data_IF_712616647428
#
_entry.id   IF_712616647428
#
_cell.length_a   1.000
_cell.length_b   1.000
_cell.length_c   1.000
_cell.angle_alpha   90.00
_cell.angle_beta   90.00
_cell.angle_gamma   90.00
#
_symmetry.space_group_name_H-M   'P 1'
#
loop_
_entity.id
_entity.type
_entity.pdbx_description
1 polymer ?
#
# COMPACT_ATOMS: atom_id res chain seq x y z
N UNK A 1 56.48 36.40 -16.94
CA UNK A 1 56.20 35.16 -16.68
C UNK A 1 55.57 35.72 -15.53
N UNK A 2 53.59 35.74 -16.14
CA UNK A 2 52.66 35.66 -15.68
C UNK A 2 52.09 35.17 -14.00
N UNK A 3 51.85 35.12 -13.26
CA UNK A 3 52.18 34.54 -11.59
C UNK A 3 51.28 33.07 -11.81
N UNK A 4 51.52 32.06 -11.28
CA UNK A 4 50.77 30.80 -11.00
C UNK A 4 49.64 30.87 -10.02
N UNK A 5 50.13 31.70 -9.02
CA UNK A 5 49.20 31.72 -8.25
C UNK A 5 47.66 32.53 -8.13
N UNK A 6 47.77 33.13 -9.41
CA UNK A 6 46.27 33.99 -9.61
C UNK A 6 45.60 32.64 -10.10
N UNK A 7 46.09 31.93 -11.34
CA UNK A 7 45.34 30.81 -11.85
C UNK A 7 44.67 29.78 -11.45
N UNK A 8 45.96 29.68 -10.12
CA UNK A 8 45.46 28.26 -9.11
C UNK A 8 44.96 28.99 -8.65
N UNK A 9 44.68 30.23 -7.68
CA UNK A 9 43.35 30.74 -7.14
C UNK A 9 41.96 30.85 -7.68
N UNK A 10 42.08 31.32 -9.00
CA UNK A 10 40.82 31.08 -9.97
C UNK A 10 40.44 29.98 -10.14
N UNK A 11 41.33 28.77 -10.04
CA UNK A 11 40.65 27.50 -10.13
C UNK A 11 40.04 26.67 -8.66
N UNK A 12 41.16 26.89 -7.81
CA UNK A 12 40.36 27.30 -6.56
C UNK A 12 39.21 27.84 -6.43
N UNK A 13 38.89 28.97 -6.46
CA UNK A 13 37.46 29.96 -6.52
C UNK A 13 36.41 28.97 -7.24
N UNK A 14 36.84 28.44 -9.00
CA UNK A 14 36.28 27.80 -9.63
C UNK A 14 35.97 26.08 -9.25
N UNK A 15 36.65 25.65 -8.20
CA UNK A 15 36.31 24.62 -7.73
C UNK A 15 35.46 24.52 -6.38
N UNK A 16 35.60 25.76 -5.90
CA UNK A 16 34.86 26.03 -4.77
C UNK A 16 33.54 26.61 -4.78
N UNK A 17 33.16 27.23 -6.14
CA UNK A 17 31.91 27.25 -6.49
C UNK A 17 30.90 26.08 -7.07
N UNK A 18 31.83 25.08 -7.18
CA UNK A 18 31.04 23.99 -7.84
C UNK A 18 30.39 22.94 -7.07
N UNK A 19 30.26 22.82 -6.21
CA UNK A 19 29.40 21.31 -5.38
C UNK A 19 28.10 22.20 -4.43
N UNK A 20 27.68 23.00 -4.67
CA UNK A 20 26.46 23.34 -3.60
C UNK A 20 25.61 24.19 -4.71
N UNK A 21 24.90 23.70 -5.49
CA UNK A 21 23.78 23.90 -6.21
C UNK A 21 22.78 23.09 -5.78
N UNK A 22 21.85 24.52 -4.46
CA UNK A 22 21.02 24.19 -3.46
C UNK A 22 19.43 24.24 -4.35
N UNK A 23 19.27 22.67 -4.92
CA UNK A 23 18.09 22.77 -5.22
C UNK A 23 16.86 23.46 -4.42
N UNK A 24 15.52 24.32 -4.22
CA UNK A 24 14.83 24.39 -3.53
C UNK A 24 13.57 23.35 -3.58
N UNK A 25 13.31 22.37 -3.30
CA UNK A 25 12.59 21.50 -3.18
C UNK A 25 10.86 22.14 -2.87
N UNK A 26 10.01 21.10 -3.58
CA UNK A 26 8.56 21.38 -3.56
C UNK A 26 8.31 20.13 -1.78
N UNK A 27 8.16 21.16 -1.19
CA UNK A 27 7.94 20.30 0.20
C UNK A 27 6.46 19.99 0.32
N UNK A 28 5.36 20.41 -0.41
CA UNK A 28 4.06 19.91 -0.56
C UNK A 28 3.74 18.26 -1.48
N UNK A 29 4.95 17.93 -2.17
CA UNK A 29 5.51 16.92 -2.93
C UNK A 29 6.11 15.73 -2.06
N UNK A 30 7.22 16.15 -1.43
CA UNK A 30 8.00 14.90 -0.77
C UNK A 30 8.37 15.67 0.11
N UNK A 31 8.11 17.28 1.22
CA UNK A 31 8.42 17.47 2.37
C UNK A 31 8.56 16.01 3.15
N UNK A 32 8.78 16.36 4.50
CA UNK A 32 9.33 15.58 5.62
C UNK A 32 8.27 14.68 5.43
N UNK A 33 6.95 15.18 6.04
CA UNK A 33 5.20 14.47 6.52
C UNK A 33 5.06 13.51 5.29
N UNK A 34 5.31 13.76 4.49
CA UNK A 34 5.08 13.11 2.98
C UNK A 34 5.81 11.88 2.74
N UNK A 35 7.41 11.58 3.35
CA UNK A 35 8.39 10.77 3.35
C UNK A 35 8.32 9.93 4.41
N UNK A 36 8.18 10.91 5.53
CA UNK A 36 7.72 9.48 6.76
C UNK A 36 6.20 8.98 6.74
N UNK A 37 5.18 9.38 6.11
CA UNK A 37 4.16 8.78 5.70
C UNK A 37 4.34 7.92 5.28
N UNK A 38 5.13 8.29 3.73
CA UNK A 38 5.53 6.57 2.93
C UNK A 38 6.11 5.71 3.52
N UNK A 39 6.95 5.62 4.38
CA UNK A 39 7.79 4.79 5.65
C UNK A 39 7.07 4.09 6.12
N UNK A 40 6.29 4.79 7.17
CA UNK A 40 5.07 4.25 7.58
C UNK A 40 3.86 3.53 7.02
N UNK A 41 3.89 4.20 6.02
CA UNK A 41 3.06 2.83 5.12
C UNK A 41 3.36 1.15 4.47
N UNK A 42 4.76 1.92 4.01
CA UNK A 42 5.44 0.35 3.79
C UNK A 42 5.58 -0.17 4.66
N UNK A 43 5.71 0.30 6.13
CA UNK A 43 6.39 -0.13 7.05
C UNK A 43 5.12 -1.47 7.70
N UNK A 44 3.97 -0.41 7.55
CA UNK A 44 2.80 -0.72 7.91
C UNK A 44 2.13 -2.12 7.27
N UNK A 45 2.60 -1.73 5.82
CA UNK A 45 2.25 -3.22 5.33
C UNK A 45 3.10 -4.39 4.96
N UNK A 46 4.26 -4.36 5.56
CA UNK A 46 5.07 -5.33 6.05
C UNK A 46 4.50 -6.12 7.53
N UNK A 47 4.30 -5.34 8.63
CA UNK A 47 4.06 -5.95 10.15
C UNK A 47 2.43 -6.90 9.21
N UNK A 48 1.62 -6.01 8.16
CA UNK A 48 0.64 -6.63 8.33
C UNK A 48 0.83 -8.17 7.50
N UNK A 49 1.84 -8.17 6.37
CA UNK A 49 2.16 -9.17 5.69
C UNK A 49 2.74 -10.04 6.87
N UNK A 50 3.76 -10.00 7.27
CA UNK A 50 4.20 -10.53 8.44
C UNK A 50 3.29 -11.54 9.59
N UNK A 51 2.32 -10.48 9.77
CA UNK A 51 1.37 -10.94 10.84
C UNK A 51 0.25 -11.57 10.28
N UNK A 52 -0.38 -11.43 8.47
CA UNK A 52 -0.88 -12.70 7.87
C UNK A 52 -0.66 -13.81 7.72
N UNK A 53 1.02 -13.84 7.48
CA UNK A 53 1.51 -15.16 7.32
C UNK A 53 1.59 -15.60 9.12
N UNK A 54 2.00 -15.28 9.99
CA UNK A 54 1.94 -15.78 11.02
C UNK A 54 0.63 -16.52 12.03
N UNK A 55 -0.39 -15.52 12.06
CA UNK A 55 -1.92 -15.50 12.81
C UNK A 55 -2.77 -15.69 11.70
N UNK A 56 -2.90 -15.36 10.63
CA UNK A 56 -3.83 -16.01 9.57
C UNK A 56 -5.00 -14.52 9.18
N UNK A 57 -4.76 -13.31 9.82
CA UNK A 57 -5.20 -12.01 9.94
C UNK A 57 -5.27 -11.52 8.29
N UNK A 58 -6.85 -11.18 8.42
CA UNK A 58 -7.61 -10.56 7.13
C UNK A 58 -6.91 -9.43 6.71
N UNK A 59 -5.63 -9.23 5.49
CA UNK A 59 -5.31 -8.61 5.13
C UNK A 59 -6.53 -7.34 3.97
N UNK A 60 -7.19 -6.23 5.26
CA UNK A 60 -7.91 -5.24 4.68
C UNK A 60 -6.98 -4.33 4.26
N UNK A 61 -5.63 -4.16 4.77
CA UNK A 61 -5.12 -2.74 4.65
C UNK A 61 -4.39 -1.88 2.76
N UNK A 62 -4.41 -3.19 2.24
CA UNK A 62 -4.18 -2.57 0.62
C UNK A 62 -4.60 -1.71 0.22
N UNK A 63 -6.08 -1.22 0.61
CA UNK A 63 -7.11 0.02 0.05
C UNK A 63 -6.78 1.14 0.04
N UNK A 64 -6.05 1.37 1.32
CA UNK A 64 -5.53 2.97 1.67
C UNK A 64 -4.34 3.23 1.08
N UNK A 65 -3.31 2.52 0.74
CA UNK A 65 -2.28 2.20 -0.01
C UNK A 65 -2.56 2.37 -1.16
N UNK A 66 -3.33 2.34 -1.91
CA UNK A 66 -3.44 2.43 -3.42
C UNK A 66 -4.50 3.57 -3.29
N UNK A 67 -5.06 3.62 -2.58
CA UNK A 67 -5.94 5.68 -2.82
C UNK A 67 -4.90 6.44 -2.31
N UNK A 68 -3.65 6.08 -1.68
CA UNK A 68 -2.79 7.03 -1.68
C UNK A 68 -1.59 7.10 -2.65
N UNK A 69 -1.54 5.93 -3.27
CA UNK A 69 -0.42 6.69 -4.45
C UNK A 69 -1.37 6.84 -5.70
N UNK A 70 -2.62 6.77 -5.92
CA UNK A 70 -3.09 7.67 -6.61
C UNK A 70 -2.65 8.98 -6.89
N UNK A 71 -2.65 9.67 -4.96
CA UNK A 71 -2.94 10.44 -4.72
C UNK A 71 -1.91 11.50 -5.22
N UNK A 72 -1.03 10.98 -4.78
CA UNK A 72 0.28 11.21 -4.85
C UNK A 72 1.06 10.90 -6.04
N UNK A 73 0.77 10.15 -7.04
CA UNK A 73 1.23 10.02 -8.37
C UNK A 73 0.57 11.08 -9.25
N UNK A 74 -0.97 11.20 -9.04
CA UNK A 74 -1.24 12.51 -9.59
C UNK A 74 -0.71 13.89 -9.62
N UNK A 75 -0.44 13.93 -8.10
CA UNK A 75 0.08 15.78 -7.70
C UNK A 75 1.61 15.62 -8.61
N UNK A 76 2.41 14.24 -8.52
CA UNK A 76 3.52 14.16 -8.85
C UNK A 76 3.61 14.65 -11.09
N UNK A 77 2.17 13.85 -11.32
CA UNK A 77 2.11 14.07 -12.61
C UNK A 77 1.55 15.67 -13.25
N UNK A 78 0.79 16.29 -12.42
CA UNK A 78 0.64 17.36 -12.89
C UNK A 78 1.63 18.41 -12.47
N UNK A 79 2.64 18.37 -11.57
CA UNK A 79 3.87 19.02 -11.69
C UNK A 79 4.59 19.13 -12.88
N UNK A 80 4.76 17.27 -13.14
CA UNK A 80 5.55 17.72 -14.16
C UNK A 80 5.31 17.92 -15.70
N UNK A 81 4.02 18.10 -16.37
CA UNK A 81 3.47 18.74 -17.19
C UNK A 81 3.41 20.45 -16.82
N UNK A 82 3.51 20.75 -15.56
CA UNK A 82 3.59 22.08 -15.48
C UNK A 82 5.00 22.57 -15.51
N UNK A 83 6.17 21.40 -15.75
CA UNK A 83 7.40 21.80 -15.57
C UNK A 83 7.51 22.82 -13.89
N UNK A 84 7.39 22.25 -13.10
CA UNK A 84 7.47 22.86 -12.04
C UNK A 84 8.04 21.80 -10.79
N UNK A 85 9.02 21.15 -11.71
CA UNK A 85 9.94 19.93 -10.81
C UNK A 85 11.38 19.56 -11.40
N UNK A 86 12.40 19.20 -10.78
CA UNK A 86 13.15 19.10 -10.93
C UNK A 86 13.53 17.61 -11.54
N UNK A 87 14.33 16.56 -12.64
CA UNK A 87 14.77 15.39 -12.62
C UNK A 87 15.19 14.68 -11.11
N UNK A 88 16.24 15.65 -10.39
CA UNK A 88 16.35 15.50 -9.57
C UNK A 88 15.18 15.21 -8.24
N UNK A 89 13.97 15.68 -8.12
CA UNK A 89 13.20 15.37 -7.21
C UNK A 89 11.84 14.81 -7.76
N UNK A 90 11.71 14.11 -9.23
CA UNK A 90 11.08 13.22 -9.48
C UNK A 90 11.37 11.78 -9.55
N UNK A 91 12.67 11.54 -9.54
CA UNK A 91 12.95 10.31 -9.41
C UNK A 91 12.36 9.35 -7.91
N UNK A 92 13.71 10.40 -6.97
CA UNK A 92 13.13 9.58 -5.31
C UNK A 92 11.94 9.16 -5.21
N UNK A 93 10.69 10.07 -5.45
CA UNK A 93 9.45 9.84 -5.51
C UNK A 93 8.83 8.88 -6.15
N UNK A 94 9.16 8.65 -7.63
CA UNK A 94 8.64 7.79 -8.66
C UNK A 94 9.37 6.40 -7.85
N UNK A 95 10.52 6.30 -7.41
CA UNK A 95 11.08 4.97 -6.91
C UNK A 95 9.96 4.94 -5.38
N UNK A 96 9.50 5.49 -4.74
CA UNK A 96 8.78 4.98 -3.83
C UNK A 96 7.36 4.72 -4.21
N UNK A 97 6.88 5.63 -4.95
CA UNK A 97 5.58 4.72 -5.57
C UNK A 97 5.67 3.27 -6.29
N UNK A 98 6.70 3.05 -7.12
CA UNK A 98 6.61 1.76 -7.22
C UNK A 98 7.32 0.73 -6.06
N UNK A 99 7.93 0.84 -5.12
CA UNK A 99 7.66 0.36 -4.03
C UNK A 99 6.66 -0.05 -3.13
N UNK A 100 5.98 0.88 -3.32
CA UNK A 100 4.71 0.98 -2.88
C UNK A 100 3.80 -0.19 -3.07
N UNK A 101 3.30 0.11 -4.61
CA UNK A 101 2.92 -0.68 -5.27
C UNK A 101 2.95 -2.23 -5.44
N UNK A 102 4.75 -2.40 -4.92
CA UNK A 102 5.03 -3.68 -4.76
C UNK A 102 4.64 -4.08 -3.53
N UNK A 103 4.60 -3.60 -2.35
CA UNK A 103 4.23 -3.81 -0.93
C UNK A 103 2.85 -3.96 -1.14
N UNK A 104 1.91 -3.48 -1.45
CA UNK A 104 0.48 -3.79 -1.87
C UNK A 104 -0.15 -5.40 -2.51
N UNK A 105 -0.66 -6.33 -1.34
CA UNK A 105 -1.12 -7.33 -1.55
C UNK A 105 -2.45 -7.76 -2.08
N UNK A 106 -3.21 -7.51 -3.39
CA UNK A 106 -4.59 -7.19 -3.54
C UNK A 106 -5.30 -8.61 -3.53
N UNK A 107 -6.08 -9.25 -3.05
CA UNK A 107 -6.47 -10.32 -3.43
C UNK A 107 -7.39 -10.16 -4.35
N UNK A 108 -7.18 -11.23 -5.79
CA UNK A 108 -7.61 -10.57 -7.11
C UNK A 108 -8.65 -11.18 -7.26
N UNK A 109 -9.58 -11.46 -6.06
CA UNK A 109 -10.67 -13.09 -5.94
C UNK A 109 -11.64 -12.17 -5.55
N UNK A 110 -11.27 -11.61 -4.68
CA UNK A 110 -12.93 -10.57 -3.86
C UNK A 110 -12.94 -9.84 -3.86
N UNK A 111 -12.13 -8.62 -4.85
CA UNK A 111 -12.54 -7.07 -4.89
C UNK A 111 -12.47 -6.85 -6.09
N UNK A 112 -13.12 -6.88 -7.55
CA UNK A 112 -13.06 -6.36 -9.10
C UNK A 112 -12.38 -4.98 -9.12
N UNK A 113 -13.36 -3.92 -8.42
CA UNK A 113 -12.90 -2.93 -8.69
C UNK A 113 -11.36 -2.00 -8.02
N UNK A 114 -11.14 -3.04 -6.89
CA UNK A 114 -9.98 -2.15 -6.19
C UNK A 114 -8.25 -3.56 -6.96
N UNK A 115 -9.04 -4.04 -7.84
CA UNK A 115 -8.02 -4.98 -8.69
C UNK A 115 -7.88 -3.87 -9.88
N UNK A 116 -8.98 -3.51 -10.36
CA UNK A 116 -9.00 -2.47 -11.77
C UNK A 116 -8.46 -0.59 -11.18
N UNK A 117 -8.56 -0.48 -10.25
CA UNK A 117 -7.79 0.41 -9.92
C UNK A 117 -6.18 0.30 -9.34
N UNK A 118 -5.67 -0.89 -9.02
CA UNK A 118 -4.31 -1.16 -8.88
C UNK A 118 -3.59 -1.32 -9.72
N UNK A 119 -4.34 -2.05 -10.91
CA UNK A 119 -3.91 -2.44 -12.54
C UNK A 119 -3.67 -0.88 -13.52
N UNK A 120 -4.76 -0.47 -13.26
CA UNK A 120 -4.43 1.28 -13.76
C UNK A 120 -3.25 1.73 -13.37
N UNK A 121 -3.16 1.70 -11.75
CA UNK A 121 -1.60 2.70 -11.15
C UNK A 121 -0.72 1.86 -11.96
N UNK A 122 -0.60 0.66 -11.60
CA UNK A 122 0.59 -0.13 -12.02
C UNK A 122 0.80 0.16 -14.01
N UNK A 123 0.16 0.01 -14.79
CA UNK A 123 0.06 0.45 -15.81
C UNK A 123 0.66 1.87 -16.09
N UNK A 124 0.15 2.73 -15.45
CA UNK A 124 0.30 4.53 -14.98
C UNK A 124 1.62 5.00 -14.61
N UNK A 125 1.93 3.71 -13.37
CA UNK A 125 3.16 4.46 -13.03
C UNK A 125 4.47 3.66 -13.94
N UNK A 126 4.18 2.69 -14.22
CA UNK A 126 5.05 1.91 -15.17
C UNK A 126 5.61 2.67 -16.39
N UNK A 127 4.27 3.27 -16.87
CA UNK A 127 4.66 4.20 -18.36
C UNK A 127 5.32 5.51 -18.15
N UNK A 128 5.01 5.94 -16.57
CA UNK A 128 5.78 7.33 -16.19
C UNK A 128 6.90 6.98 -15.94
N UNK A 129 7.42 5.70 -15.40
CA UNK A 129 8.99 5.64 -15.17
C UNK A 129 9.38 5.73 -16.42
N UNK A 130 8.95 4.44 -17.59
CA UNK A 130 9.70 4.38 -18.84
C UNK A 130 10.11 6.16 -19.32
N UNK A 131 8.55 6.59 -19.14
CA UNK A 131 8.36 8.24 -20.10
C UNK A 131 9.89 8.67 -19.18
N UNK A 132 9.96 8.69 -17.85
CA UNK A 132 11.13 9.34 -17.26
C UNK A 132 12.34 9.30 -17.73
N UNK A 133 12.61 7.84 -17.85
CA UNK A 133 14.02 7.20 -17.74
C UNK A 133 14.70 7.58 -19.53
N UNK A 134 13.32 7.53 -20.36
CA UNK A 134 13.90 7.54 -21.98
C UNK A 134 13.49 9.35 -22.10
N UNK A 135 12.80 9.73 -21.53
CA UNK A 135 12.30 10.87 -22.14
C UNK A 135 12.19 12.28 -21.06
N UNK A 136 12.33 12.44 -19.64
CA UNK A 136 11.55 13.11 -18.65
C UNK A 136 12.47 14.07 -18.33
N UNK A 137 13.93 12.67 -18.53
CA UNK A 137 14.85 13.54 -18.17
C UNK A 137 15.98 14.39 -19.18
N UNK A 138 15.94 14.40 -20.23
CA UNK A 138 16.40 15.05 -21.13
C UNK A 138 15.25 16.19 -21.30
N UNK A 139 13.43 16.56 -20.95
CA UNK A 139 12.71 17.09 -20.92
C UNK A 139 12.27 18.37 -19.97
N UNK A 140 13.05 17.40 -18.28
CA UNK A 140 12.41 18.51 -17.30
C UNK A 140 13.81 19.93 -17.24
N UNK A 141 13.28 20.65 -16.54
CA UNK A 141 14.38 21.85 -15.93
C UNK A 141 15.47 21.62 -15.16
N UNK A 142 16.79 21.81 -15.17
CA UNK A 142 18.06 21.52 -14.80
C UNK A 142 18.40 22.90 -14.28
N UNK A 143 18.60 23.19 -12.47
CA UNK A 143 19.14 23.96 -11.80
C UNK A 143 20.22 23.27 -11.74
N UNK A 144 20.84 22.61 -11.86
CA UNK A 144 21.94 21.96 -11.35
C UNK A 144 23.14 20.59 -12.23
N UNK A 145 24.23 21.12 -12.96
CA UNK A 145 25.22 20.61 -13.86
C UNK A 145 25.41 18.73 -13.52
N UNK A 146 25.19 18.58 -12.13
CA UNK A 146 25.26 16.97 -12.09
C UNK A 146 24.30 16.77 -10.91
N UNK A 147 23.27 15.61 -11.69
CA UNK A 147 22.30 15.17 -10.82
C UNK A 147 22.98 13.79 -9.92
N UNK A 148 22.86 13.15 -8.45
CA UNK A 148 23.33 12.14 -8.22
C UNK A 148 22.66 11.48 -7.53
N UNK A 149 22.45 9.85 -7.37
CA UNK A 149 21.69 8.94 -6.55
C UNK A 149 22.31 8.57 -6.12
N UNK A 150 21.68 7.33 -5.19
CA UNK A 150 22.53 6.30 -4.20
C UNK A 150 22.69 5.34 -4.78
N UNK A 151 23.43 4.48 -4.96
CA UNK A 151 24.25 3.23 -5.91
C UNK A 151 25.58 2.67 -5.00
N UNK A 152 25.73 2.76 -3.91
CA UNK A 152 26.24 2.25 -2.73
C UNK A 152 27.13 3.53 -2.51
N UNK A 153 27.50 3.95 -3.40
CA UNK A 153 28.33 5.59 -3.47
C UNK A 153 27.24 6.48 -4.31
N UNK A 154 28.09 7.96 -4.01
CA UNK A 154 27.84 8.97 -5.18
C UNK A 154 28.25 9.13 -6.50
N UNK A 155 26.80 8.67 -7.44
CA UNK A 155 26.94 8.50 -8.77
C UNK A 155 26.20 9.47 -9.40
N UNK A 156 26.46 10.01 -10.80
CA UNK A 156 26.27 10.84 -11.61
C UNK A 156 24.96 9.71 -11.83
N UNK A 157 23.36 10.52 -11.72
CA UNK A 157 22.19 9.94 -12.62
C UNK A 157 22.39 9.97 -14.36
N UNK A 158 23.15 11.17 -14.84
CA UNK A 158 23.36 10.98 -16.43
C UNK A 158 23.82 10.16 -17.09
N UNK A 159 24.50 9.13 -16.55
CA UNK A 159 25.59 8.48 -17.17
C UNK A 159 24.94 6.77 -17.44
N UNK A 160 26.25 5.90 -16.76
CA UNK A 160 25.51 4.58 -16.48
C UNK A 160 24.68 4.39 -16.17
N UNK A 161 24.20 5.12 -14.90
CA UNK A 161 23.24 4.81 -14.20
C UNK A 161 21.98 4.86 -14.39
N UNK A 162 21.78 5.65 -15.92
CA UNK A 162 20.46 5.81 -16.83
C UNK A 162 20.20 4.45 -17.63
N UNK A 163 21.52 3.98 -18.18
CA UNK A 163 21.38 3.24 -18.99
C UNK A 163 21.10 1.80 -17.85
N UNK A 164 21.36 1.80 -16.89
CA UNK A 164 20.91 0.47 -16.32
C UNK A 164 19.71 0.79 -15.65
N UNK A 165 18.76 1.88 -15.06
CA UNK A 165 17.54 2.26 -14.99
C UNK A 165 16.48 1.71 -16.29
N UNK A 166 17.11 2.27 -17.27
CA UNK A 166 16.29 2.02 -18.47
C UNK A 166 16.17 0.79 -18.92
N UNK A 167 17.56 -0.11 -18.72
CA UNK A 167 17.72 -1.60 -18.84
C UNK A 167 16.31 -2.25 -17.75
N UNK A 168 16.70 -1.76 -16.21
CA UNK A 168 15.68 -2.40 -15.39
C UNK A 168 14.12 -1.85 -15.69
N UNK A 169 13.51 -0.96 -16.12
CA UNK A 169 12.29 -0.29 -16.92
C UNK A 169 11.55 -1.72 -17.96
N UNK A 170 12.98 -1.75 -18.71
CA UNK A 170 12.36 -2.27 -19.93
C UNK A 170 12.02 -4.25 -19.44
N UNK A 171 12.87 -4.48 -18.77
CA UNK A 171 13.15 -5.75 -17.43
C UNK A 171 11.35 -5.84 -16.80
N UNK A 172 11.18 -4.52 -15.95
CA UNK A 172 10.11 -4.85 -15.29
C UNK A 172 9.10 -4.74 -16.10
N UNK A 173 8.69 -4.46 -17.66
CA UNK A 173 7.77 -4.31 -18.40
C UNK A 173 7.68 -5.91 -18.88
N UNK A 174 8.61 -6.18 -18.88
CA UNK A 174 8.44 -7.29 -19.71
C UNK A 174 8.51 -8.73 -18.33
N UNK A 175 8.13 -8.64 -17.58
CA UNK A 175 8.43 -9.61 -16.21
C UNK A 175 6.79 -8.99 -16.02
N UNK A 176 6.05 -7.75 -16.30
CA UNK A 176 5.39 -8.00 -15.41
C UNK A 176 4.31 -8.07 -16.57
N UNK A 177 4.55 -7.77 -17.90
CA UNK A 177 3.84 -8.09 -19.06
C UNK A 177 3.60 -9.96 -19.32
N UNK A 178 4.82 -10.38 -18.93
CA UNK A 178 4.44 -11.97 -18.88
C UNK A 178 3.84 -12.31 -17.81
N UNK A 179 3.85 -11.75 -17.18
CA UNK A 179 2.88 -12.10 -15.43
C UNK A 179 1.39 -12.23 -15.70
N UNK A 180 1.28 -10.78 -16.42
CA UNK A 180 -0.46 -10.48 -17.11
C UNK A 180 -0.76 -11.04 -17.81
N UNK A 181 0.50 -11.63 -18.99
CA UNK A 181 -0.13 -12.56 -19.58
C UNK A 181 -0.50 -14.15 -19.29
N UNK A 182 0.24 -14.30 -18.38
CA UNK A 182 0.15 -15.61 -17.80
C UNK A 182 -1.25 -15.75 -17.34
N UNK A 183 -1.41 -14.69 -16.25
CA UNK A 183 -2.74 -14.34 -15.52
C UNK A 183 -3.86 -14.41 -16.31
N UNK A 184 -3.76 -13.78 -17.52
CA UNK A 184 -4.98 -13.58 -18.56
C UNK A 184 -5.04 -15.21 -18.94
N UNK A 185 -4.11 -16.04 -19.64
CA UNK A 185 -4.60 -16.85 -19.99
C UNK A 185 -4.69 -18.12 -19.09
N UNK A 186 -4.62 -17.91 -17.69
CA UNK A 186 -4.99 -18.74 -16.34
C UNK A 186 -6.60 -18.39 -16.34
N UNK A 187 -6.91 -16.99 -16.12
CA UNK A 187 -8.46 -16.83 -15.63
C UNK A 187 -9.57 -17.92 -16.39
N UNK A 188 -9.47 -17.84 -17.80
CA UNK A 188 -10.41 -18.93 -18.39
C UNK A 188 -10.44 -20.24 -17.95
N UNK A 189 -9.11 -20.62 -17.54
CA UNK A 189 -8.79 -22.11 -16.92
C UNK A 189 -9.37 -22.18 -15.46
N UNK A 190 -9.02 -21.16 -14.80
CA UNK A 190 -9.88 -21.06 -13.55
C UNK A 190 -11.60 -21.02 -13.65
N UNK A 191 -11.57 -20.44 -14.21
CA UNK A 191 -13.44 -20.35 -14.65
C UNK A 191 -14.30 -21.01 -14.91
N UNK A 192 -13.46 -22.38 -15.83
CA UNK A 192 -14.24 -23.40 -16.45
C UNK A 192 -13.52 -24.56 -15.09
N UNK A 193 -13.10 -24.40 -14.85
CA UNK A 193 -12.73 -25.10 -13.36
C UNK A 193 -13.54 -25.15 -12.31
N UNK A 194 -13.86 -23.81 -11.77
CA UNK A 194 -14.65 -23.03 -10.77
C UNK A 194 -16.21 -23.43 -11.44
N UNK A 195 -16.26 -23.17 -12.66
CA UNK A 195 -17.88 -23.42 -13.31
C UNK A 195 -17.79 -25.05 -13.26
N UNK A 196 -16.72 -25.77 -13.44
CA UNK A 196 -16.97 -27.53 -13.53
C UNK A 196 -17.30 -27.91 -12.31
N UNK A 197 -16.65 -26.81 -11.22
CA UNK A 197 -16.97 -27.66 -9.72
C UNK A 197 -18.18 -26.92 -8.93
N UNK A 198 -18.39 -25.92 -9.39
CA UNK A 198 -19.85 -25.06 -9.15
C UNK A 198 -20.87 -26.00 -9.93
N UNK A 199 -21.36 -26.65 -11.06
CA UNK A 199 -21.69 -27.73 -11.10
C UNK A 199 -21.64 -29.04 -10.92
N UNK A 200 -20.87 -29.42 -10.10
CA UNK A 200 -20.77 -30.55 -9.50
C UNK A 200 -20.99 -30.53 -8.07
N UNK A 201 -21.07 -29.32 -7.21
CA UNK A 201 -21.37 -28.75 -6.12
C UNK A 201 -22.62 -28.85 -5.50
N UNK A 202 -23.30 -28.24 -6.60
CA UNK A 202 -24.87 -28.14 -6.72
C UNK A 202 -25.32 -29.23 -5.77
N UNK A 203 -24.57 -30.99 -5.70
CA UNK A 203 -24.80 -31.63 -5.22
C UNK A 203 -24.25 -32.33 -3.55
N UNK A 204 -23.58 -31.31 -3.32
CA UNK A 204 -22.75 -31.16 -2.02
C UNK A 204 -22.66 -30.26 -1.39
N UNK A 205 -23.15 -29.06 -0.57
CA UNK A 205 -23.39 -28.02 0.36
C UNK A 205 -23.80 -28.11 1.43
N UNK A 206 -22.90 -28.25 2.06
CA UNK A 206 -22.60 -28.40 3.33
C UNK A 206 -21.76 -27.75 4.61
N UNK A 207 -20.34 -28.14 3.48
CA UNK A 207 -18.93 -27.83 4.47
C UNK A 207 -18.00 -27.30 3.43
N UNK A 208 -17.82 -26.29 3.04
CA UNK A 208 -16.86 -25.36 2.33
C UNK A 208 -15.94 -25.12 3.12
N UNK A 209 -15.00 -25.02 3.84
CA UNK A 209 -13.67 -24.57 4.64
C UNK A 209 -13.15 -23.74 3.14
N UNK A 210 -12.90 -22.88 3.59
CA UNK A 210 -12.16 -21.22 3.07
C UNK A 210 -10.65 -22.12 2.36
N UNK A 211 -10.63 -22.28 1.41
CA UNK A 211 -9.18 -23.21 1.18
C UNK A 211 -7.89 -22.08 1.46
N UNK A 212 -7.38 -23.03 1.92
CA UNK A 212 -5.64 -22.02 2.31
C UNK A 212 -4.82 -21.52 0.94
N UNK A 213 -4.97 -20.30 1.41
CA UNK A 213 -4.25 -19.22 0.95
C UNK A 213 -2.71 -19.67 0.37
N UNK A 214 -2.27 -19.58 -1.07
CA UNK A 214 -1.07 -20.25 -1.05
C UNK A 214 -0.01 -18.99 -0.94
N UNK A 215 0.55 -19.74 0.43
CA UNK A 215 1.46 -19.14 1.16
C UNK A 215 2.81 -18.55 -0.29
N UNK A 216 2.51 -17.13 -0.20
CA UNK A 216 3.83 -16.43 -0.94
C UNK A 216 4.66 -16.06 0.15
N UNK A 217 5.93 -16.92 0.44
CA UNK A 217 6.76 -17.25 0.93
C UNK A 217 8.46 -16.64 0.82
N UNK A 218 7.56 -14.93 0.49
CA UNK A 218 8.60 -13.63 -0.01
C UNK A 218 8.82 -12.60 0.87
N UNK A 219 8.90 -12.79 2.13
CA UNK A 219 8.73 -11.60 3.20
C UNK A 219 9.62 -11.16 3.56
N UNK A 220 11.13 -11.87 3.84
CA UNK A 220 12.45 -11.65 4.07
C UNK A 220 12.97 -10.84 3.25
N UNK A 221 13.02 -11.05 1.48
CA UNK A 221 13.59 -10.38 0.86
C UNK A 221 13.05 -8.97 0.09
N UNK A 222 11.60 -9.02 0.53
CA UNK A 222 10.42 -7.85 0.36
C UNK A 222 11.03 -6.38 1.62
N UNK A 223 11.08 -6.95 2.71
CA UNK A 223 11.37 -5.85 3.64
C UNK A 223 13.15 -5.14 3.26
N UNK A 224 14.38 -5.99 3.30
CA UNK A 224 15.50 -5.68 2.76
C UNK A 224 15.55 -4.81 1.74
N UNK A 225 14.56 -5.20 0.37
CA UNK A 225 14.50 -4.38 -0.17
C UNK A 225 14.30 -3.18 -0.08
N UNK A 226 13.19 -3.00 0.49
CA UNK A 226 12.32 -1.56 0.75
C UNK A 226 13.38 -1.03 1.88
N UNK A 227 13.86 -1.39 2.87
CA UNK A 227 14.20 -0.41 3.69
C UNK A 227 15.51 0.12 2.66
N UNK A 228 15.89 -0.56 1.83
CA UNK A 228 17.32 -0.09 0.39
C UNK A 228 16.86 0.84 0.19
N UNK A 229 15.35 0.97 -0.35
CA UNK A 229 14.64 2.07 -1.21
C UNK A 229 14.51 3.51 -0.68
N UNK A 230 14.34 2.91 1.05
CA UNK A 230 14.67 4.34 1.77
C UNK A 230 15.85 4.83 2.10
N UNK A 231 16.73 4.27 2.37
CA UNK A 231 17.80 4.78 2.42
C UNK A 231 18.45 5.09 0.83
N UNK A 232 18.02 4.68 -0.53
CA UNK A 232 18.42 5.29 -1.62
C UNK A 232 17.57 6.62 -1.99
N UNK A 233 16.47 6.82 -1.42
CA UNK A 233 15.88 8.55 -1.04
C UNK A 233 16.34 9.21 -0.39
N UNK A 234 16.53 8.81 0.83
CA UNK A 234 17.28 9.77 1.40
C UNK A 234 18.58 10.10 1.34
N UNK A 235 19.85 9.37 0.69
CA UNK A 235 21.08 9.60 0.56
C UNK A 235 20.80 10.31 -1.01
N UNK A 236 19.72 10.30 -1.60
CA UNK A 236 19.62 11.01 -3.07
C UNK A 236 19.35 12.42 -2.52
N UNK A 237 18.37 12.38 -1.67
CA UNK A 237 17.88 13.91 -1.75
C UNK A 237 19.26 14.86 -0.91
N UNK A 238 20.05 13.92 -0.06
CA UNK A 238 21.02 14.55 1.21
C UNK A 238 22.43 14.85 0.23
N UNK A 239 22.65 14.39 -1.03
CA UNK A 239 23.96 14.35 -2.50
C UNK A 239 23.28 15.02 -2.84
N UNK A 240 22.33 15.75 -3.46
CA UNK A 240 21.86 16.34 -4.16
C UNK A 240 21.48 18.12 -3.75
N UNK A 241 21.86 18.10 -2.23
CA UNK A 241 21.62 19.47 -1.00
C UNK A 241 20.23 20.00 -1.63
N UNK A 242 18.99 19.07 -1.11
CA UNK A 242 17.92 19.46 -1.72
C UNK A 242 17.58 20.12 -0.38
N UNK A 243 17.13 21.63 -0.19
CA UNK A 243 16.49 22.74 0.81
C UNK A 243 15.13 22.77 1.07
N UNK A 244 14.38 23.10 2.14
CA UNK A 244 13.24 23.26 2.27
C UNK A 244 12.26 22.41 2.62
N UNK A 245 13.26 21.00 2.47
CA UNK A 245 11.93 19.57 2.25
C UNK A 245 12.06 19.18 3.84
N UNK A 246 13.34 19.73 4.84
CA UNK A 246 13.34 18.98 6.16
C UNK A 246 12.27 19.05 7.16
N UNK A 247 11.50 20.00 6.88
CA UNK A 247 10.70 21.02 7.88
C UNK A 247 9.10 19.91 7.61
N UNK A 248 8.52 20.18 9.03
CA UNK A 248 6.62 19.81 8.87
C UNK A 248 6.49 20.85 9.14
N UNK A 249 6.67 22.00 8.65
CA UNK A 249 6.22 23.73 8.61
C UNK A 249 4.57 23.58 7.58
N UNK A 250 4.55 22.42 6.54
CA UNK A 250 3.34 23.29 5.46
C UNK A 250 2.11 21.89 5.80
N UNK A 251 0.66 22.16 5.94
CA UNK A 251 -0.33 21.79 6.07
C UNK A 251 -0.58 20.50 5.54
N UNK A 252 -0.05 20.60 3.94
CA UNK A 252 -0.13 19.54 3.12
C UNK A 252 0.98 18.37 3.45
N UNK A 253 1.95 18.46 4.75
CA UNK A 253 2.41 16.87 5.10
C UNK A 253 1.60 16.14 5.75
N UNK A 254 1.03 17.33 6.79
CA UNK A 254 0.50 16.66 7.82
C UNK A 254 -0.28 15.51 8.02
N UNK A 255 -1.79 15.77 6.39
CA UNK A 255 -2.40 14.86 6.57
C UNK A 255 -1.63 13.23 6.22
N UNK A 256 -0.83 13.66 5.15
CA UNK A 256 0.06 12.07 4.79
C UNK A 256 0.20 11.54 6.32
N UNK A 257 1.16 12.45 7.34
CA UNK A 257 2.09 11.90 8.06
C UNK A 257 0.84 10.98 9.10
N UNK A 258 -0.17 11.72 9.24
CA UNK A 258 -1.28 11.47 10.48
C UNK A 258 -2.11 10.04 9.95
N UNK A 259 -2.20 10.00 8.58
CA UNK A 259 -2.88 9.00 8.28
C UNK A 259 -2.10 7.73 8.21
N UNK A 260 -0.87 7.86 8.04
CA UNK A 260 -0.11 6.67 7.86
C UNK A 260 0.24 6.08 9.53
N UNK A 261 0.42 7.00 10.32
CA UNK A 261 0.34 6.98 11.40
C UNK A 261 -0.71 5.76 11.86
N UNK A 262 -2.03 6.79 12.22
CA UNK A 262 -3.19 5.96 12.32
C UNK A 262 -3.64 4.51 11.83
N UNK A 263 -3.23 3.99 10.43
CA UNK A 263 -2.73 2.78 9.98
C UNK A 263 -1.86 2.12 10.64
N UNK A 264 -0.54 2.86 11.09
CA UNK A 264 0.23 2.26 12.18
C UNK A 264 -0.23 1.44 13.41
N UNK A 265 -0.60 2.34 13.83
CA UNK A 265 -1.43 2.21 15.48
C UNK A 265 -2.38 0.89 15.24
N UNK A 266 -3.21 1.24 14.64
CA UNK A 266 -4.54 0.24 13.71
C UNK A 266 -4.13 -1.11 13.83
N UNK A 267 -2.97 -0.99 13.05
CA UNK A 267 -2.63 -2.58 12.67
C UNK A 267 -1.68 -2.97 13.72
N UNK A 268 -0.89 -2.10 14.60
CA UNK A 268 -0.21 -2.92 15.95
C UNK A 268 -1.43 -3.44 16.60
N UNK A 269 -2.11 -2.79 16.73
CA UNK A 269 -3.03 -2.79 17.75
C UNK A 269 -4.03 -3.97 17.14
N UNK A 270 -4.20 -4.28 15.92
CA UNK A 270 -5.01 -5.84 15.64
C UNK A 270 -3.97 -6.61 15.66
N UNK A 271 -2.96 -6.86 15.32
CA UNK A 271 -1.96 -7.72 15.61
C UNK A 271 -1.62 -8.25 16.91
N UNK A 272 -1.54 -7.05 18.11
CA UNK A 272 -1.30 -7.19 19.18
C UNK A 272 -2.85 -7.88 19.98
N UNK A 273 -4.04 -7.57 19.92
CA UNK A 273 -5.29 -8.04 19.76
C UNK A 273 -5.48 -9.74 19.12
N UNK A 274 -4.71 -9.99 18.69
CA UNK A 274 -4.84 -11.16 17.84
C UNK A 274 -3.93 -12.19 18.07
N UNK A 275 -2.47 -11.41 18.73
CA UNK A 275 -1.64 -12.60 19.20
C UNK A 275 -2.03 -13.07 21.22
N UNK A 276 -2.37 -11.59 21.72
CA UNK A 276 -2.97 -11.80 22.97
C UNK A 276 -4.30 -12.77 22.96
N UNK A 277 -5.13 -13.15 21.77
CA UNK A 277 -6.00 -13.72 22.33
C UNK A 277 -5.48 -15.85 22.02
N UNK A 278 -4.72 -15.90 21.19
CA UNK A 278 -4.03 -16.79 20.82
C UNK A 278 -3.61 -17.43 21.58
N UNK A 279 -2.58 -16.78 22.52
CA UNK A 279 -1.45 -16.58 23.82
C UNK A 279 -2.34 -17.04 24.82
N UNK A 280 -3.65 -16.59 24.98
CA UNK A 280 -4.40 -16.73 26.10
C UNK A 280 -5.65 -18.38 25.78
N UNK A 281 -5.49 -18.46 24.31
CA UNK A 281 -5.88 -20.40 24.22
C UNK A 281 -4.97 -21.22 23.97
N UNK A 282 -3.41 -20.94 23.80
CA UNK A 282 -2.66 -22.32 24.33
C UNK A 282 -2.34 -22.29 25.61
N UNK A 283 -2.45 -21.38 26.89
CA UNK A 283 -3.08 -21.58 28.16
C UNK A 283 -3.97 -22.62 28.74
N UNK A 284 -5.30 -21.78 28.21
CA UNK A 284 -6.33 -22.98 28.31
C UNK A 284 -6.75 -24.33 28.07
N UNK A 285 -5.73 -24.52 26.80
CA UNK A 285 -5.60 -25.87 25.98
C UNK A 285 -5.34 -26.72 26.90
N UNK A 286 -6.28 -27.25 28.07
CA UNK A 286 -6.36 -28.10 28.60
C UNK A 286 -5.97 -29.42 27.96
N UNK A 287 -5.45 -30.68 28.48
CA UNK A 287 -4.97 -32.39 27.33
C UNK A 287 -6.48 -32.60 26.58
N UNK A 288 -7.14 -32.53 25.58
CA UNK A 288 -7.59 -33.31 24.78
C UNK A 288 -7.80 -34.40 25.27
N UNK A 289 -8.86 -34.49 26.08
CA UNK A 289 -9.42 -35.73 27.20
C UNK A 289 -10.66 -35.60 27.39
N UNK A 290 -11.63 -36.18 26.96
CA UNK A 290 -12.86 -36.54 26.88
C UNK A 290 -13.73 -35.24 25.77
N UNK A 291 -14.09 -36.03 24.84
CA UNK A 291 -15.74 -35.45 24.29
C UNK A 291 -16.47 -35.19 25.35
N UNK A 292 -16.22 -34.39 26.31
CA UNK A 292 -18.00 -34.60 26.79
C UNK A 292 -19.03 -33.53 25.37
N UNK A 293 -19.68 -34.75 24.97
CA UNK A 293 -21.03 -34.37 24.34
C UNK A 293 -21.75 -33.03 24.58
N UNK A 294 -21.59 -32.34 24.57
CA UNK A 294 -22.75 -31.20 25.08
C UNK A 294 -24.02 -32.06 24.95
N UNK A 295 -25.21 -32.00 26.09
CA UNK A 295 -26.34 -32.21 26.34
C UNK A 295 -27.20 -31.07 25.45
N UNK A 296 -27.41 -30.95 24.41
CA UNK A 296 -28.01 -29.83 23.96
C UNK A 296 -28.90 -30.36 22.53
N UNK A 297 -29.44 -32.24 22.86
CA UNK A 297 -30.24 -32.26 21.40
C UNK A 297 -31.29 -32.85 22.43
N UNK A 298 -32.43 -32.16 23.15
CA UNK A 298 -33.24 -31.93 23.76
C UNK A 298 -34.26 -31.86 21.90
N UNK A 299 -34.79 -33.27 21.19
CA UNK A 299 -35.66 -33.16 20.47
C UNK A 299 -37.20 -32.67 21.43
N UNK A 300 -37.69 -31.87 20.68
CA UNK A 300 -39.33 -31.57 20.92
C UNK A 300 -39.97 -33.02 20.18
N UNK A 301 -40.49 -33.82 21.16
CA UNK A 301 -41.46 -34.57 20.56
C UNK A 301 -42.95 -33.63 20.72
N UNK A 302 -43.14 -33.53 19.45
CA UNK A 302 -44.94 -33.14 19.18
C UNK A 302 -45.24 -31.81 20.03
N UNK A 303 -45.37 -30.97 19.18
CA UNK A 303 -46.44 -29.83 19.92
C UNK A 303 -46.64 -28.49 18.89
N UNK A 304 -47.60 -28.22 17.99
CA UNK A 304 -48.03 -27.41 16.99
C UNK A 304 -47.04 -26.54 16.42
N UNK A 305 -47.46 -26.51 14.96
CA UNK A 305 -46.57 -25.75 14.14
C UNK A 305 -47.77 -24.17 14.46
N UNK A 306 -46.78 -23.24 15.28
CA UNK A 306 -47.54 -21.82 15.27
C UNK A 306 -47.19 -21.21 13.89
N UNK A 307 -48.21 -21.20 13.26
CA UNK A 307 -48.47 -20.08 11.92
C UNK A 307 -48.01 -19.03 12.34
N UNK A 308 -46.83 -17.95 11.35
CA UNK A 308 -46.64 -17.00 12.05
C UNK A 308 -47.77 -15.85 11.20
N UNK A 309 -48.84 -16.16 10.79
CA UNK A 309 -49.92 -15.36 10.71
C UNK A 309 -50.60 -14.85 11.55
N UNK A 310 -50.55 -15.51 13.05
CA UNK A 310 -51.35 -15.67 14.03
C UNK A 310 -50.51 -14.19 15.31
N UNK A 311 -49.01 -15.05 15.09
CA UNK A 311 -47.93 -13.28 15.86
C UNK A 311 -48.61 -11.84 15.22
N UNK A 312 -48.97 -11.86 13.88
CA UNK A 312 -49.48 -10.59 13.56
C UNK A 312 -51.06 -10.24 13.90
N UNK A 313 -51.96 -11.12 14.34
CA UNK A 313 -53.41 -10.36 14.52
C UNK A 313 -53.14 -10.41 16.14
N UNK A 314 -52.12 -10.90 16.36
CA UNK A 314 -51.68 -10.27 17.94
C UNK A 314 -51.26 -8.84 18.77
N UNK A 315 -50.28 -8.66 17.24
CA UNK A 315 -49.71 -7.66 17.38
C UNK A 315 -50.62 -5.95 17.06
N UNK A 316 -51.31 -6.50 16.46
CA UNK A 316 -51.77 -5.59 15.83
C UNK A 316 -53.79 -5.21 17.03
N UNK A 317 -53.94 -6.00 17.74
CA UNK A 317 -54.76 -5.78 18.86
C UNK A 317 -54.31 -5.11 19.94
N UNK A 318 -52.94 -5.48 20.36
CA UNK A 318 -52.17 -4.03 21.18
C UNK A 318 -51.71 -2.93 21.13
N UNK A 319 -51.90 -2.55 19.54
CA UNK A 319 -51.33 -1.16 19.35
C UNK A 319 -52.91 -0.21 19.09
N UNK A 320 -54.21 -1.21 19.40
CA UNK A 320 -55.27 -0.18 19.24
C UNK A 320 -55.92 0.03 20.66
N UNK A 321 -55.15 -0.53 21.63
CA UNK A 321 -55.51 -0.54 23.11
C UNK A 321 -54.62 0.52 23.63
N UNK A 322 -53.68 1.21 23.61
CA UNK A 322 -52.59 1.67 24.42
C UNK A 322 -53.38 3.63 23.61
N UNK A 323 -53.70 3.97 22.57
CA UNK A 323 -54.41 5.06 22.46
C UNK A 323 -56.10 5.47 22.94
N UNK A 324 -56.35 5.10 24.03
CA UNK A 324 -57.81 5.37 24.61
C UNK A 324 -57.31 5.44 26.34
N UNK A 325 -56.22 5.83 26.62
CA UNK A 325 -56.23 5.91 27.78
C UNK A 325 -55.19 6.93 28.88
N UNK A 326 -55.46 8.42 27.67
CA UNK A 326 -54.93 9.46 28.23
C UNK A 326 -55.71 10.40 28.34
N UNK A 327 -56.72 10.98 28.92
CA UNK A 327 -57.57 11.91 29.43
C UNK A 327 -57.67 11.76 30.37
N UNK A 328 -57.42 12.55 31.81
CA UNK A 328 -58.18 13.11 32.62
C UNK A 328 -57.06 13.69 34.04
N UNK A 329 -57.54 14.61 34.52
CA UNK A 329 -57.03 15.19 35.73
C UNK A 329 -55.99 15.90 36.02
N UNK A 330 -55.58 17.22 35.61
CA UNK A 330 -54.77 18.27 36.56
C UNK A 330 -55.72 19.46 36.52
N UNK A 331 -56.78 19.27 37.88
CA UNK A 331 -56.47 20.93 38.80
C UNK A 331 -56.10 20.73 40.09
#
# INVERSE_FOLDING_TARGET
>A
MPNSTAVDAAFALGAALNDTCPIHGNSDLYGLGIRIGLYLQIFTAQISGLASHVLEVDDSIGHEVVVFILATGAVLFRLILKRQIEAAEVFPILSLLIVQLGACRVPFWKKPMTVTIYLGEVICLLSLTTWFWFHGMDTLPRSCRDDYAFFFKKVSIWHWFRKFSQAGTVMAILAGGGGALVYILMLPALVIANFSEWTRGWRREEHREEGEHPDMGTGKFEIAFELGIVVYVEMSLKWNNITGVHSLSQPGQFMPFFIALAELVTTLYRVGKYALIHAIEEDYGGPEGEEDECPHKIKPETGAVVKLDDLQSAAAKKKKQTDTGIVSNIV
#
